data_IF_318855170071
#
_entry.id   IF_318855170071
#
_cell.length_a   1.000
_cell.length_b   1.000
_cell.length_c   1.000
_cell.angle_alpha   90.00
_cell.angle_beta   90.00
_cell.angle_gamma   90.00
#
_symmetry.space_group_name_H-M   'P 1'
#
loop_
_entity.id
_entity.type
_entity.pdbx_description
1 polymer ?
#
# COMPACT_ATOMS: atom_id res chain seq x y z
N UNK A 1 -15.01 0.85 59.65
CA UNK A 1 -13.68 0.33 58.34
C UNK A 1 -14.46 -0.36 58.09
N UNK A 2 -14.52 -0.64 56.83
CA UNK A 2 -14.41 -1.62 55.60
C UNK A 2 -14.10 -1.08 54.04
N UNK A 3 -13.03 -2.14 54.29
CA UNK A 3 -12.51 -1.42 52.87
C UNK A 3 -12.95 -2.27 51.40
N UNK A 4 -13.70 -1.81 50.58
CA UNK A 4 -14.22 -2.17 49.53
C UNK A 4 -12.81 -3.27 48.53
N UNK A 5 -12.49 -3.95 48.46
CA UNK A 5 -11.51 -4.59 47.32
C UNK A 5 -12.08 -4.40 46.18
N UNK A 6 -11.02 -3.58 45.61
CA UNK A 6 -11.35 -3.26 44.53
C UNK A 6 -10.06 -3.97 43.77
N UNK A 7 -10.58 -5.20 43.24
CA UNK A 7 -9.78 -5.90 42.58
C UNK A 7 -9.74 -5.21 41.08
N UNK A 8 -8.53 -4.53 40.94
CA UNK A 8 -8.18 -3.82 39.63
C UNK A 8 -7.36 -5.04 38.56
N UNK A 9 -8.81 -5.25 37.68
CA UNK A 9 -8.46 -5.70 36.51
C UNK A 9 -7.38 -5.07 35.42
N UNK A 10 -6.27 -5.63 34.83
CA UNK A 10 -5.26 -4.93 34.04
C UNK A 10 -5.79 -4.88 33.24
N UNK A 11 -6.00 -3.41 33.14
CA UNK A 11 -6.24 -2.41 31.90
C UNK A 11 -5.44 -2.33 30.99
N UNK A 12 -5.18 -3.33 29.62
CA UNK A 12 -3.51 -2.78 29.43
C UNK A 12 -3.69 -3.51 27.40
N UNK A 13 -4.31 -4.42 27.60
CA UNK A 13 -4.62 -5.30 25.59
C UNK A 13 -5.78 -5.49 25.42
N UNK A 14 -7.17 -5.38 26.47
CA UNK A 14 -7.84 -5.63 26.07
C UNK A 14 -8.68 -3.98 25.40
N UNK A 15 -8.54 -3.20 25.58
CA UNK A 15 -8.71 -1.80 25.85
C UNK A 15 -8.19 -0.97 24.74
N UNK A 16 -6.83 -1.09 24.09
CA UNK A 16 -5.84 -1.03 23.06
C UNK A 16 -6.68 -1.85 21.93
N UNK A 17 -6.62 -3.03 22.02
CA UNK A 17 -7.55 -3.40 20.81
C UNK A 17 -8.56 -3.09 20.29
N UNK A 18 -9.57 -2.70 21.13
CA UNK A 18 -11.17 -2.04 21.26
C UNK A 18 -11.02 -0.83 20.85
N UNK A 19 -10.14 -0.13 21.46
CA UNK A 19 -9.96 1.10 20.31
C UNK A 19 -9.67 1.16 19.54
N UNK A 20 -8.05 0.42 19.11
CA UNK A 20 -8.04 -0.20 17.56
C UNK A 20 -9.16 -0.24 16.53
N UNK A 21 -9.90 -1.37 16.74
CA UNK A 21 -11.43 -1.46 15.91
C UNK A 21 -12.22 -1.06 15.62
N UNK A 22 -12.41 0.12 17.06
CA UNK A 22 -13.44 1.27 16.77
C UNK A 22 -12.77 2.47 15.42
N UNK A 23 -11.49 2.91 16.08
CA UNK A 23 -10.80 3.58 14.74
C UNK A 23 -10.91 2.90 13.36
N UNK A 24 -10.87 1.50 13.05
CA UNK A 24 -10.66 1.02 12.06
C UNK A 24 -12.54 0.96 11.15
N UNK A 25 -13.17 0.83 11.99
CA UNK A 25 -14.44 0.97 11.50
C UNK A 25 -14.76 2.18 11.67
N UNK A 26 -14.16 3.41 12.29
CA UNK A 26 -14.34 4.78 11.84
C UNK A 26 -14.31 4.99 10.28
N UNK A 27 -12.63 4.74 9.98
CA UNK A 27 -11.97 5.09 8.91
C UNK A 27 -12.87 4.36 8.38
N UNK A 28 -13.21 2.95 7.97
CA UNK A 28 -14.16 2.03 6.61
C UNK A 28 -15.21 2.81 6.49
N UNK A 29 -15.97 3.10 7.61
CA UNK A 29 -16.92 4.24 7.54
C UNK A 29 -17.16 5.22 6.79
N UNK A 30 -15.80 5.83 6.75
CA UNK A 30 -15.86 7.56 6.00
C UNK A 30 -15.29 7.03 4.47
N UNK A 31 -14.32 5.88 4.49
CA UNK A 31 -14.27 5.92 2.86
C UNK A 31 -15.69 5.05 2.37
N UNK A 32 -16.43 4.27 2.92
CA UNK A 32 -17.70 4.16 2.27
C UNK A 32 -18.55 5.18 1.96
N UNK A 33 -18.85 6.18 2.69
CA UNK A 33 -19.36 7.02 2.43
C UNK A 33 -18.44 8.18 1.89
N UNK A 34 -17.47 8.34 1.21
CA UNK A 34 -16.35 9.08 0.35
C UNK A 34 -16.55 8.59 -0.74
N UNK A 35 -16.56 7.43 -0.93
CA UNK A 35 -16.30 6.63 -2.17
C UNK A 35 -17.21 5.18 -2.32
N UNK A 36 -18.57 5.87 -2.71
CA UNK A 36 -20.13 4.50 -2.33
C UNK A 36 -19.97 3.81 -3.87
N UNK A 37 -19.04 4.19 -4.62
CA UNK A 37 -18.45 3.24 -6.12
C UNK A 37 -17.29 2.30 -5.64
N UNK A 38 -17.19 1.67 -4.56
CA UNK A 38 -16.36 1.24 -4.22
C UNK A 38 -16.84 0.36 -2.91
N UNK A 39 -16.07 -0.94 -2.96
CA UNK A 39 -16.38 -1.92 -2.07
C UNK A 39 -15.61 -2.13 -1.01
N UNK A 40 -15.22 -1.47 0.45
CA UNK A 40 -14.13 -1.50 1.45
C UNK A 40 -14.40 -2.92 2.36
N UNK A 41 -12.87 -3.74 2.16
CA UNK A 41 -13.21 -5.00 3.07
C UNK A 41 -11.96 -4.65 4.14
N UNK A 42 -11.74 -5.48 5.29
CA UNK A 42 -10.99 -5.65 6.08
C UNK A 42 -10.85 -7.18 6.62
N UNK A 43 -9.95 -7.51 6.18
CA UNK A 43 -9.74 -9.64 6.36
C UNK A 43 -8.75 -8.99 7.65
N UNK A 44 -9.30 -9.58 8.62
CA UNK A 44 -9.01 -9.57 10.42
C UNK A 44 -7.71 -10.24 10.58
N UNK A 45 -7.91 -11.43 9.96
CA UNK A 45 -7.87 -13.11 9.95
C UNK A 45 -5.83 -13.40 9.61
N UNK A 46 -5.82 -11.98 8.59
CA UNK A 46 -4.48 -12.30 7.85
C UNK A 46 -3.52 -11.30 8.54
N UNK A 47 -2.18 -11.99 8.68
CA UNK A 47 -0.89 -11.46 8.96
C UNK A 47 -0.35 -10.36 7.96
N UNK A 48 -1.02 -10.41 7.00
CA UNK A 48 0.43 -9.54 5.98
C UNK A 48 -0.07 -8.19 6.29
N UNK A 49 0.97 -7.81 6.14
CA UNK A 49 0.95 -6.09 6.39
C UNK A 49 0.56 -5.09 5.26
N UNK A 50 -0.48 -5.46 4.38
CA UNK A 50 -0.74 -4.97 3.09
C UNK A 50 -1.79 -4.31 3.11
N UNK A 51 -2.29 -3.35 1.86
CA UNK A 51 -3.71 -3.43 1.52
C UNK A 51 -3.78 -3.61 0.23
N UNK A 52 -4.92 -3.56 -0.85
CA UNK A 52 -4.89 -4.16 -1.83
C UNK A 52 -6.26 -3.35 -2.46
N UNK A 53 -6.00 -2.85 -4.03
CA UNK A 53 -7.20 -2.77 -4.71
C UNK A 53 -7.07 -3.33 -5.88
N UNK A 54 -8.35 -4.39 -6.11
CA UNK A 54 -8.34 -5.49 -6.88
C UNK A 54 -10.14 -5.22 -7.85
N UNK A 55 -10.48 -5.85 -8.71
CA UNK A 55 -11.63 -5.99 -9.76
C UNK A 55 -11.99 -7.54 -9.33
N UNK A 56 -13.19 -7.55 -8.63
CA UNK A 56 -13.85 -8.60 -8.60
C UNK A 56 -15.43 -9.02 -9.09
N UNK A 57 -15.70 -9.45 -10.70
CA UNK A 57 -16.62 -9.17 -11.22
C UNK A 57 -16.78 -7.99 -11.63
N UNK A 58 -17.57 -7.40 -11.06
CA UNK A 58 -18.11 -5.81 -11.98
C UNK A 58 -17.62 -5.11 -10.10
N UNK A 59 -17.06 -5.68 -9.45
CA UNK A 59 -16.90 -4.83 -8.25
C UNK A 59 -15.27 -3.92 -8.08
N UNK A 60 -15.63 -2.94 -8.33
CA UNK A 60 -13.71 -2.62 -7.07
C UNK A 60 -13.64 -2.50 -5.82
N UNK A 61 -13.00 -3.16 -5.60
CA UNK A 61 -12.90 -3.24 -4.56
C UNK A 61 -11.40 -3.19 -3.54
N UNK A 62 -11.50 -2.80 -2.24
CA UNK A 62 -10.31 -2.25 -1.66
C UNK A 62 -10.47 -2.56 -0.69
N UNK A 63 -9.48 -3.69 -0.18
CA UNK A 63 -8.87 -4.18 1.03
C UNK A 63 -7.80 -4.06 1.82
N UNK A 64 -8.00 -4.21 3.26
CA UNK A 64 -6.95 -3.45 3.79
C UNK A 64 -6.79 -5.25 4.74
N UNK A 65 -5.79 -5.92 5.45
CA UNK A 65 -5.38 -6.95 5.69
C UNK A 65 -5.09 -6.25 6.65
N UNK A 66 -5.35 -7.56 8.14
CA UNK A 66 -5.02 -7.47 9.47
C UNK A 66 -3.54 -7.04 9.92
N UNK A 67 -2.80 -7.62 9.25
CA UNK A 67 -1.73 -7.40 9.48
C UNK A 67 -1.28 -5.87 9.39
N UNK A 68 -1.75 -4.95 8.47
CA UNK A 68 -1.50 -4.03 8.31
C UNK A 68 -2.63 -2.90 9.06
N UNK A 69 -3.64 -3.29 9.05
CA UNK A 69 -4.47 -2.59 9.90
C UNK A 69 -4.09 -2.50 11.33
N UNK A 70 -3.98 -3.78 12.14
CA UNK A 70 -3.68 -3.51 13.44
C UNK A 70 -1.56 -3.20 13.87
N UNK A 71 -1.30 -2.93 12.60
CA UNK A 71 0.32 -3.21 13.03
C UNK A 71 0.45 -1.70 14.34
N UNK A 72 1.37 -2.01 15.11
CA UNK A 72 1.68 -0.82 15.92
C UNK A 72 2.47 0.45 15.84
N UNK A 73 2.84 0.26 14.56
CA UNK A 73 3.65 1.20 13.87
C UNK A 73 3.08 1.97 12.87
N UNK A 74 1.49 1.26 12.48
CA UNK A 74 0.61 1.90 11.66
C UNK A 74 -0.23 2.99 12.65
N UNK A 75 -0.37 4.21 12.07
CA UNK A 75 -0.98 5.72 12.93
C UNK A 75 -1.95 5.77 11.87
N UNK A 76 -3.31 6.57 12.78
CA UNK A 76 -4.22 6.69 11.19
C UNK A 76 -4.23 7.09 10.35
N UNK A 77 -3.58 8.40 10.27
CA UNK A 77 -2.78 9.16 8.46
C UNK A 77 -2.39 7.61 7.93
N UNK A 78 -2.00 6.95 8.49
CA UNK A 78 -1.03 6.19 7.63
C UNK A 78 -1.73 4.64 6.90
N UNK A 79 -3.10 4.63 7.67
CA UNK A 79 -4.12 3.36 7.72
C UNK A 79 -4.63 4.67 6.19
N UNK A 80 -5.28 5.77 6.65
CA UNK A 80 -5.81 6.64 5.99
C UNK A 80 -5.00 7.08 4.02
N UNK A 81 -4.44 7.05 4.52
CA UNK A 81 -3.23 6.91 3.15
C UNK A 81 -3.14 5.49 2.76
N UNK A 82 -2.65 4.39 3.06
CA UNK A 82 -3.13 3.34 2.37
C UNK A 82 -4.39 3.04 2.07
N UNK A 83 -5.52 3.08 2.13
CA UNK A 83 -6.55 3.24 1.59
C UNK A 83 -6.70 4.13 0.63
N UNK A 84 -6.64 5.56 0.82
CA UNK A 84 -6.38 6.46 -0.26
C UNK A 84 -5.71 6.28 -1.69
N UNK A 85 -4.25 5.55 -1.62
CA UNK A 85 -3.48 4.80 -2.63
C UNK A 85 -4.61 3.60 -3.17
N UNK A 86 -4.83 3.17 -2.30
CA UNK A 86 -5.69 1.89 -3.12
C UNK A 86 -7.31 2.29 -3.83
N UNK A 87 -7.72 3.08 -3.37
CA UNK A 87 -9.02 4.27 -4.19
C UNK A 87 -8.31 5.12 -5.55
N UNK A 88 -6.70 5.24 -5.39
CA UNK A 88 -6.03 5.90 -5.95
C UNK A 88 -5.90 5.01 -7.38
N UNK A 89 -5.14 3.65 -6.89
CA UNK A 89 -5.48 2.87 -8.25
C UNK A 89 -6.98 2.57 -9.10
N UNK A 90 -7.94 2.29 -8.36
CA UNK A 90 -9.39 2.84 -9.59
C UNK A 90 -9.51 3.76 -9.75
N UNK A 91 -9.30 5.04 -8.95
CA UNK A 91 -9.52 6.66 -9.03
C UNK A 91 -9.10 7.37 -10.43
N UNK A 92 -7.69 6.88 -10.40
CA UNK A 92 -6.66 8.07 -10.96
C UNK A 92 -6.49 7.78 -12.67
N UNK A 93 -6.21 9.04 -13.10
CA UNK A 93 -5.83 9.23 -14.62
C UNK A 93 -4.58 9.03 -14.91
N UNK A 94 -4.01 8.25 -15.99
CA UNK A 94 -2.56 8.18 -16.76
C UNK A 94 -2.33 6.84 -16.54
N UNK A 95 -0.93 6.47 -16.11
CA UNK A 95 -0.35 5.56 -16.46
C UNK A 95 -1.30 4.38 -15.52
N UNK A 96 -1.55 3.24 -15.73
CA UNK A 96 -1.75 2.12 -15.71
C UNK A 96 -0.94 0.61 -15.15
N UNK A 97 -1.19 -0.33 -14.63
CA UNK A 97 -0.45 -1.03 -14.10
C UNK A 97 -0.22 -1.95 -15.03
N UNK A 98 0.78 -3.03 -15.68
CA UNK A 98 0.71 -3.84 -16.99
C UNK A 98 -0.05 -4.97 -16.81
N UNK A 99 -0.48 -5.63 -15.85
CA UNK A 99 -0.77 -6.97 -15.21
C UNK A 99 -1.98 -6.82 -14.94
N UNK A 100 -2.70 -5.35 -14.83
CA UNK A 100 -4.32 -5.23 -15.10
C UNK A 100 -4.12 -3.67 -15.36
N UNK A 101 -4.53 -3.45 -16.22
CA UNK A 101 -4.62 -1.89 -17.04
C UNK A 101 -6.25 -1.31 -16.40
N UNK A 102 -6.82 -2.09 -15.79
CA UNK A 102 -7.55 -1.24 -15.12
C UNK A 102 -7.73 -0.36 -13.99
N UNK A 103 -6.03 -0.76 -13.39
CA UNK A 103 -5.57 -0.12 -12.06
C UNK A 103 -4.66 0.90 -12.79
N UNK A 104 -4.78 2.18 -12.37
CA UNK A 104 -3.68 3.06 -12.12
C UNK A 104 -2.28 2.34 -11.88
N UNK A 105 -1.38 3.15 -11.69
CA UNK A 105 -0.11 2.86 -11.15
C UNK A 105 0.21 3.13 -9.86
N UNK A 106 1.19 2.46 -9.21
CA UNK A 106 1.54 3.59 -8.09
C UNK A 106 1.96 5.04 -7.89
N UNK A 107 2.22 5.13 -8.85
CA UNK A 107 2.60 6.90 -8.69
C UNK A 107 1.25 7.83 -8.79
N UNK A 108 0.13 7.00 -9.83
CA UNK A 108 -0.81 7.64 -10.63
C UNK A 108 -1.79 7.73 -8.96
N UNK A 109 -1.60 6.38 -8.25
CA UNK A 109 -2.53 6.23 -6.99
C UNK A 109 -1.76 7.69 -6.14
N UNK A 110 -0.22 8.03 -5.78
CA UNK A 110 -0.25 8.95 -4.99
C UNK A 110 -0.70 9.92 -5.20
N UNK A 111 -0.31 10.14 -6.37
CA UNK A 111 -0.55 11.77 -7.46
C UNK A 111 -2.12 12.04 -7.05
N UNK A 112 -3.28 11.10 -7.46
CA UNK A 112 -4.13 11.18 -7.24
C UNK A 112 -4.47 11.67 -6.04
N UNK A 113 -4.22 10.92 -4.90
CA UNK A 113 -4.26 11.24 -3.42
C UNK A 113 -4.05 13.01 -3.21
N UNK A 114 -2.82 13.23 -3.66
CA UNK A 114 -2.40 14.13 -3.16
C UNK A 114 -3.09 15.41 -3.98
N UNK A 115 -3.67 14.94 -4.93
CA UNK A 115 -4.46 16.48 -6.43
C UNK A 115 -5.76 16.40 -5.93
N UNK A 116 -6.44 15.49 -5.48
CA UNK A 116 -7.90 14.92 -5.39
C UNK A 116 -8.38 14.19 -4.03
N UNK A 117 -7.72 13.03 -4.06
CA UNK A 117 -8.27 12.07 -2.74
C UNK A 117 -8.37 12.43 -1.53
N UNK A 118 -7.15 12.84 -0.81
CA UNK A 118 -7.26 13.58 0.38
C UNK A 118 -8.56 14.57 0.66
N UNK A 119 -8.54 15.59 -0.42
CA UNK A 119 -9.64 17.24 -0.89
C UNK A 119 -10.73 16.51 -1.16
N UNK A 120 -11.18 15.57 -1.39
CA UNK A 120 -12.64 14.42 -1.44
C UNK A 120 -13.18 13.96 0.09
N UNK A 121 -12.05 12.97 0.58
CA UNK A 121 -12.58 12.39 1.93
C UNK A 121 -13.08 13.45 2.67
N UNK A 122 -11.90 14.50 3.51
CA UNK A 122 -12.06 16.00 3.67
C UNK A 122 -13.97 16.30 3.85
N UNK A 123 -13.98 16.36 2.50
CA UNK A 123 -15.02 17.10 1.90
C UNK A 123 -16.33 16.22 2.50
N UNK A 124 -16.17 14.89 2.46
CA UNK A 124 -17.46 14.48 2.42
C UNK A 124 -17.32 13.73 4.03
N UNK A 125 -16.28 13.76 4.80
CA UNK A 125 -16.54 13.43 6.06
C UNK A 125 -15.81 14.04 7.39
N UNK A 126 -15.11 15.33 6.57
CA UNK A 126 -14.21 15.82 7.51
C UNK A 126 -13.25 15.50 8.29
N UNK A 127 -12.84 13.96 7.89
CA UNK A 127 -11.69 13.65 8.18
C UNK A 127 -10.13 14.54 7.15
N UNK A 128 -9.70 14.71 8.41
CA UNK A 128 -8.48 15.05 7.14
C UNK A 128 -7.11 14.19 7.34
N UNK A 129 -6.06 14.52 6.35
CA UNK A 129 -4.55 13.41 6.14
C UNK A 129 -3.40 14.47 6.34
N UNK A 130 -2.77 13.89 7.18
CA UNK A 130 -1.18 14.83 7.43
C UNK A 130 -0.61 13.65 6.64
N UNK A 131 -0.37 14.13 5.49
CA UNK A 131 1.06 13.47 4.95
C UNK A 131 2.27 12.81 5.44
N UNK A 132 2.80 13.44 6.69
CA UNK A 132 4.07 13.78 6.90
C UNK A 132 4.10 12.55 8.02
N UNK A 133 2.84 12.59 8.93
CA UNK A 133 2.38 11.55 9.78
C UNK A 133 2.47 10.51 9.16
N UNK A 134 1.92 10.49 8.16
CA UNK A 134 1.38 9.03 7.45
C UNK A 134 2.79 8.34 6.77
N UNK A 135 3.77 8.85 6.85
CA UNK A 135 4.88 8.61 5.52
C UNK A 135 5.89 8.63 6.77
N UNK A 136 5.95 9.02 7.91
CA UNK A 136 6.59 8.33 8.93
C UNK A 136 6.47 7.01 9.26
N UNK A 137 4.71 6.92 9.96
CA UNK A 137 4.55 5.31 10.16
C UNK A 137 4.25 4.81 9.09
N UNK A 138 4.41 4.69 7.80
CA UNK A 138 4.88 4.06 6.82
C UNK A 138 6.69 3.99 6.54
N UNK A 139 7.47 4.61 6.93
CA UNK A 139 8.66 4.03 7.63
C UNK A 139 8.86 3.61 8.35
N UNK A 140 8.24 3.37 9.54
CA UNK A 140 8.97 2.65 10.47
C UNK A 140 8.60 1.30 10.27
N UNK A 141 7.44 1.15 9.56
CA UNK A 141 6.89 -0.21 9.21
C UNK A 141 8.42 -0.88 8.16
N UNK A 142 8.70 0.12 7.19
CA UNK A 142 9.83 -0.60 6.38
C UNK A 142 10.81 -0.60 6.57
N UNK A 143 11.25 0.08 7.85
CA UNK A 143 12.49 0.12 8.74
C UNK A 143 12.49 -1.38 9.49
N UNK A 144 11.48 -1.40 10.07
CA UNK A 144 11.44 -3.05 11.07
C UNK A 144 11.51 -4.07 9.92
N UNK A 145 11.15 -4.11 8.25
CA UNK A 145 10.87 -4.90 7.52
C UNK A 145 12.68 -4.94 6.32
N UNK A 146 13.44 -3.82 6.81
CA UNK A 146 14.34 -3.09 6.05
C UNK A 146 15.98 -4.05 6.18
N UNK A 147 16.25 -5.70 7.05
CA UNK A 147 17.44 -5.79 6.76
C UNK A 147 17.37 -6.81 5.35
N UNK A 148 18.54 -6.06 4.63
CA UNK A 148 18.67 -6.94 3.14
C UNK A 148 18.36 -6.04 1.61
N UNK A 149 17.63 -5.22 1.32
CA UNK A 149 17.92 -4.78 -0.19
C UNK A 149 19.01 -4.14 -0.26
N UNK A 150 20.23 -4.21 -1.20
CA UNK A 150 20.73 -3.61 -1.99
C UNK A 150 20.20 -3.00 -2.70
N UNK A 151 20.68 -1.65 -3.52
CA UNK A 151 20.36 -0.27 -4.27
C UNK A 151 20.24 -0.97 -5.45
N UNK A 152 19.62 -0.73 -6.05
CA UNK A 152 19.25 -0.97 -7.55
C UNK A 152 19.57 0.54 -8.43
N UNK A 153 20.31 -0.37 -9.09
CA UNK A 153 21.12 0.79 -10.51
C UNK A 153 19.94 1.54 -11.54
N UNK A 154 19.86 3.01 -11.28
CA UNK A 154 19.02 3.41 -12.20
C UNK A 154 18.65 3.45 -13.54
N UNK A 155 17.37 2.99 -13.89
CA UNK A 155 16.97 3.21 -15.43
C UNK A 155 16.47 4.70 -15.42
N UNK A 156 15.36 4.79 -16.94
CA UNK A 156 15.11 5.88 -17.65
C UNK A 156 13.96 6.05 -16.44
N UNK A 157 13.33 7.46 -16.59
CA UNK A 157 12.55 8.11 -15.24
C UNK A 157 11.23 6.78 -15.14
N UNK A 158 11.34 6.20 -14.72
CA UNK A 158 10.19 4.90 -13.86
C UNK A 158 9.64 5.52 -13.03
N UNK A 159 8.54 4.92 -12.70
CA UNK A 159 7.51 5.39 -11.43
C UNK A 159 8.62 5.91 -10.41
N UNK A 160 8.24 6.83 -9.72
CA UNK A 160 9.20 7.18 -8.31
C UNK A 160 8.81 6.71 -6.85
N UNK A 161 7.24 5.82 -7.34
CA UNK A 161 7.24 5.46 -5.92
C UNK A 161 7.82 4.15 -5.81
N UNK A 162 8.58 3.55 -6.76
CA UNK A 162 9.19 2.36 -6.82
C UNK A 162 10.33 2.59 -5.64
N UNK A 163 11.05 3.91 -5.76
CA UNK A 163 11.86 4.15 -4.59
C UNK A 163 11.82 4.70 -3.65
N UNK A 164 11.76 4.09 -2.65
CA UNK A 164 11.65 4.99 -0.66
C UNK A 164 11.10 6.24 -0.79
N UNK A 165 13.22 6.46 -0.91
CA UNK A 165 13.34 7.82 -0.43
C UNK A 165 12.89 9.04 -1.49
N UNK A 166 12.84 8.18 -2.76
CA UNK A 166 12.17 9.50 -3.86
C UNK A 166 10.65 9.36 -3.55
N UNK A 167 9.73 8.81 -3.30
CA UNK A 167 8.29 8.43 -2.84
C UNK A 167 8.15 9.39 -1.64
N UNK A 168 8.77 9.29 -0.65
CA UNK A 168 8.49 9.97 0.90
C UNK A 168 9.12 11.70 0.07
N UNK A 169 10.09 11.97 -0.68
CA UNK A 169 10.22 13.28 -0.90
C UNK A 169 9.17 13.72 -2.00
N UNK A 170 8.39 13.08 -2.76
CA UNK A 170 7.30 13.65 -3.72
C UNK A 170 6.03 13.73 -2.24
N UNK A 171 5.82 12.92 -1.83
CA UNK A 171 4.61 12.96 -0.84
C UNK A 171 4.60 13.90 -0.31
N UNK A 172 5.84 14.47 0.39
CA UNK A 172 5.79 15.84 1.50
C UNK A 172 6.18 16.74 0.81
N UNK A 173 6.23 16.73 -0.66
CA UNK A 173 6.40 18.03 -0.85
C UNK A 173 5.62 18.06 -2.70
N UNK A 174 4.36 18.31 -2.73
CA UNK A 174 3.41 17.86 -3.80
C UNK A 174 3.88 18.65 -5.26
N UNK A 175 4.20 19.78 -5.06
CA UNK A 175 4.83 20.40 -6.26
C UNK A 175 6.09 19.78 -6.95
N UNK A 176 6.89 19.08 -6.34
CA UNK A 176 7.60 17.99 -6.82
C UNK A 176 6.99 16.90 -7.72
N UNK A 177 5.63 16.76 -7.50
CA UNK A 177 5.10 15.21 -8.35
C UNK A 177 5.11 15.41 -9.68
N UNK A 178 5.75 14.94 -10.26
CA UNK A 178 5.97 14.93 -12.08
C UNK A 178 4.43 14.32 -12.46
N UNK A 179 3.85 15.18 -13.54
CA UNK A 179 3.03 14.25 -14.25
C UNK A 179 3.12 13.14 -14.82
N UNK A 180 2.63 12.16 -14.87
CA UNK A 180 2.89 10.71 -15.13
C UNK A 180 2.16 10.17 -16.62
N UNK A 181 2.22 10.36 -17.80
CA UNK A 181 1.78 10.04 -19.08
C UNK A 181 1.78 8.57 -19.18
N UNK A 182 2.83 8.60 -18.67
CA UNK A 182 2.75 6.82 -18.45
C UNK A 182 3.61 5.99 -17.43
N UNK A 183 3.43 5.09 -17.01
CA UNK A 183 4.15 4.19 -15.86
C UNK A 183 4.33 2.67 -16.42
N UNK A 184 6.53 2.96 -16.56
CA UNK A 184 6.93 2.12 -17.32
C UNK A 184 7.38 0.82 -15.97
N UNK A 185 6.80 0.76 -14.81
CA UNK A 185 7.13 -0.19 -13.63
C UNK A 185 6.52 -1.28 -14.36
N UNK A 186 5.39 -1.55 -15.39
CA UNK A 186 4.96 -2.55 -16.24
C UNK A 186 6.24 -3.01 -16.84
N UNK A 187 7.03 -2.33 -17.71
CA UNK A 187 7.91 -3.04 -18.51
C UNK A 187 9.41 -3.32 -18.14
N UNK A 188 9.84 -2.61 -17.04
CA UNK A 188 10.60 -3.59 -16.13
C UNK A 188 10.28 -4.56 -15.33
N UNK A 189 9.07 -4.95 -14.74
CA UNK A 189 8.96 -6.03 -14.27
C UNK A 189 9.18 -6.72 -15.65
N UNK A 190 8.61 -6.93 -16.63
CA UNK A 190 8.34 -8.02 -17.68
C UNK A 190 9.44 -8.11 -18.13
N UNK A 191 10.87 -7.32 -18.02
CA UNK A 191 11.86 -7.39 -18.73
C UNK A 191 12.60 -8.28 -17.92
N UNK A 192 12.49 -8.34 -16.74
CA UNK A 192 12.64 -8.98 -15.09
C UNK A 192 12.53 -10.60 -15.51
N UNK A 193 10.94 -10.98 -15.82
CA UNK A 193 10.47 -12.17 -16.05
C UNK A 193 10.76 -12.73 -17.12
N UNK A 194 11.10 -12.56 -18.06
CA UNK A 194 11.76 -12.51 -19.72
C UNK A 194 12.85 -13.04 -18.86
N UNK A 195 14.21 -11.95 -18.13
CA UNK A 195 15.56 -12.40 -17.98
C UNK A 195 15.66 -13.68 -17.31
N UNK A 196 14.64 -13.54 -16.35
CA UNK A 196 14.88 -15.03 -15.64
C UNK A 196 14.12 -16.46 -16.04
N UNK A 197 13.48 -16.36 -16.79
CA UNK A 197 12.96 -17.45 -17.88
C UNK A 197 13.61 -18.07 -19.13
N UNK A 198 14.75 -16.98 -19.44
CA UNK A 198 16.08 -17.80 -20.41
C UNK A 198 17.18 -17.89 -19.34
N UNK A 199 17.26 -17.31 -17.96
CA UNK A 199 18.14 -18.03 -17.25
C UNK A 199 17.98 -19.53 -16.84
N UNK A 200 16.45 -19.58 -16.53
CA UNK A 200 16.37 -21.17 -16.12
C UNK A 200 16.04 -22.42 -17.25
N UNK A 201 15.79 -21.51 -18.39
CA UNK A 201 15.92 -22.41 -19.83
C UNK A 201 17.25 -22.43 -20.34
N UNK A 202 18.19 -22.06 -19.52
CA UNK A 202 19.92 -22.00 -20.25
C UNK A 202 20.23 -23.38 -19.67
N UNK A 203 19.58 -23.73 -18.35
CA UNK A 203 20.34 -24.98 -17.39
C UNK A 203 20.03 -26.31 -17.95
N UNK A 204 19.46 -26.52 -19.10
CA UNK A 204 18.90 -27.64 -19.98
C UNK A 204 19.58 -28.41 -20.87
N UNK A 205 20.42 -28.19 -21.80
CA UNK A 205 21.19 -28.34 -22.87
C UNK A 205 22.62 -28.20 -22.99
N UNK A 206 23.70 -28.53 -21.65
CA UNK A 206 25.08 -28.58 -21.61
C UNK A 206 25.20 -29.90 -20.85
N UNK A 207 24.25 -31.24 -21.12
CA UNK A 207 24.19 -32.48 -20.39
C UNK A 207 24.46 -33.37 -21.12
N UNK A 208 24.69 -33.64 -22.30
CA UNK A 208 24.85 -34.82 -23.21
C UNK A 208 25.74 -34.92 -24.58
N UNK A 209 26.97 -35.01 -24.01
CA UNK A 209 27.76 -35.64 -25.10
C UNK A 209 29.35 -36.27 -24.59
N UNK A 210 29.65 -37.32 -24.24
CA UNK A 210 31.08 -37.83 -24.36
C UNK A 210 31.21 -38.68 -22.78
N UNK A 211 30.40 -40.02 -23.80
CA UNK A 211 31.14 -41.34 -23.13
C UNK A 211 30.86 -42.05 -23.78
N UNK A 212 31.95 -42.43 -24.50
CA UNK A 212 32.03 -44.14 -24.91
C UNK A 212 33.08 -43.87 -26.29
N UNK A 213 33.52 -45.24 -25.77
CA UNK A 213 35.26 -45.42 -26.83
C UNK A 213 36.73 -44.29 -26.70
#
# INVERSE_FOLDING_TARGET
MLFANVTGEPVGKGSARACRDALICDILADFRRAFPDLLFELDEGSATVNAQAFIRGNDRVVRIYGGLAYHAAMNADGLVFALLHEVGHHLSKGGRLAANSELGCECAADRWILAKGAARLRKQTRRTLSIERAVSSIEQLTALAGCGRRARKRGPSVCWADHWPRRKHVLVRPEAAPAIPRCYLSEFLRLKQIAQRETTNGCSTSRRQRSRC
#
